data_IF_832071553100
#
_entry.id   IF_832071553100
#
_cell.length_a   1.000
_cell.length_b   1.000
_cell.length_c   1.000
_cell.angle_alpha   90.00
_cell.angle_beta   90.00
_cell.angle_gamma   90.00
#
_symmetry.space_group_name_H-M   'P 1'
#
loop_
_entity.id
_entity.type
_entity.pdbx_description
1 polymer ?
#
# COMPACT_ATOMS: atom_id res chain seq x y z
N UNK A 1 26.81 19.22 -12.79
CA UNK A 1 25.84 18.19 -13.24
C UNK A 1 24.81 17.52 -12.34
N UNK A 2 23.31 17.48 -12.88
CA UNK A 2 22.75 17.16 -12.12
C UNK A 2 22.99 15.44 -12.33
N UNK A 3 23.08 14.91 -11.34
CA UNK A 3 22.67 13.05 -10.97
C UNK A 3 21.08 12.77 -10.71
N UNK A 4 20.76 12.37 -11.81
CA UNK A 4 18.86 11.51 -12.24
C UNK A 4 19.19 10.70 -11.35
N UNK A 5 18.24 9.90 -10.08
CA UNK A 5 18.10 8.68 -10.25
C UNK A 5 18.04 7.64 -11.16
N UNK A 6 18.89 6.31 -11.20
CA UNK A 6 19.15 5.49 -12.18
C UNK A 6 17.82 4.72 -12.68
N UNK A 7 17.26 4.77 -13.71
CA UNK A 7 15.87 4.32 -13.75
C UNK A 7 16.46 2.55 -14.50
N UNK A 8 15.34 1.76 -13.84
CA UNK A 8 16.22 0.28 -14.55
C UNK A 8 14.69 -0.15 -15.81
N UNK A 9 14.05 0.79 -15.78
CA UNK A 9 13.09 0.68 -17.51
C UNK A 9 11.62 0.72 -16.73
N UNK A 10 10.71 0.64 -17.43
CA UNK A 10 9.83 0.99 -17.18
C UNK A 10 9.31 -0.68 -16.62
N UNK A 11 8.47 -0.57 -15.19
CA UNK A 11 7.67 -0.87 -14.29
C UNK A 11 6.38 -1.94 -15.35
N UNK A 12 6.58 -3.18 -14.40
CA UNK A 12 5.38 -4.00 -14.86
C UNK A 12 3.84 -2.90 -14.78
N UNK A 13 3.77 -2.62 -13.67
CA UNK A 13 2.48 -1.90 -13.23
C UNK A 13 2.18 -0.20 -14.54
N UNK A 14 3.10 0.06 -14.91
CA UNK A 14 3.20 1.21 -15.31
C UNK A 14 3.14 0.88 -17.07
N UNK A 15 3.92 -0.32 -17.19
CA UNK A 15 3.40 -0.65 -19.03
C UNK A 15 1.93 -1.33 -19.11
N UNK A 16 1.21 -1.14 -17.96
CA UNK A 16 -0.29 -1.78 -18.68
C UNK A 16 -1.20 -0.71 -18.67
N UNK A 17 -0.53 0.46 -18.51
CA UNK A 17 -1.19 1.68 -18.14
C UNK A 17 -0.90 2.37 -19.53
N UNK A 18 -2.67 3.35 -20.14
CA UNK A 18 -2.34 4.21 -21.20
C UNK A 18 -1.29 5.38 -21.11
N UNK A 19 -0.19 5.75 -21.66
CA UNK A 19 0.94 6.72 -21.50
C UNK A 19 0.47 7.94 -21.06
N UNK A 20 1.19 8.06 -20.02
CA UNK A 20 1.00 9.65 -19.29
C UNK A 20 1.53 10.98 -19.80
N UNK A 21 0.99 11.83 -20.09
CA UNK A 21 2.01 13.16 -20.26
C UNK A 21 3.05 13.84 -19.14
N UNK A 22 4.30 14.43 -19.30
CA UNK A 22 4.93 14.46 -18.18
C UNK A 22 4.41 16.13 -17.96
N UNK A 23 4.45 16.06 -16.79
CA UNK A 23 4.60 17.55 -16.26
C UNK A 23 5.75 18.53 -16.94
N UNK A 24 5.19 19.52 -17.35
CA UNK A 24 6.07 20.81 -18.12
C UNK A 24 7.31 20.39 -16.66
N UNK A 25 8.69 20.83 -17.48
CA UNK A 25 10.24 21.13 -16.48
C UNK A 25 9.72 22.37 -15.92
N UNK A 26 10.00 22.72 -15.05
CA UNK A 26 10.00 23.80 -14.25
C UNK A 26 11.19 24.78 -15.20
N UNK A 27 10.76 26.16 -15.87
CA UNK A 27 11.64 26.85 -16.54
C UNK A 27 12.35 28.48 -15.92
N UNK A 28 10.89 28.46 -14.99
CA UNK A 28 11.59 29.80 -14.45
C UNK A 28 11.32 29.40 -12.73
N UNK A 29 11.84 30.77 -11.67
CA UNK A 29 11.72 30.91 -10.35
C UNK A 29 10.24 30.60 -10.34
N UNK A 30 9.98 30.43 -9.17
CA UNK A 30 8.25 30.36 -8.38
C UNK A 30 8.60 30.42 -6.97
N UNK A 31 7.41 31.34 -6.51
CA UNK A 31 7.40 31.54 -5.28
C UNK A 31 6.06 30.42 -4.84
N UNK A 32 6.41 29.58 -3.76
CA UNK A 32 5.58 28.74 -3.13
C UNK A 32 5.13 29.02 -1.05
N UNK A 33 4.13 28.74 -1.12
CA UNK A 33 3.76 28.67 0.62
C UNK A 33 4.60 27.18 1.10
N UNK A 34 3.94 26.17 0.36
CA UNK A 34 4.93 24.81 0.60
C UNK A 34 5.58 24.37 -0.49
N UNK A 35 6.58 23.99 -0.45
CA UNK A 35 7.94 23.45 -1.55
C UNK A 35 7.71 21.94 -1.30
N UNK A 36 7.17 21.15 -1.89
CA UNK A 36 7.50 19.74 -1.58
C UNK A 36 8.57 18.93 -2.61
N UNK A 37 9.06 17.96 -2.21
CA UNK A 37 10.44 17.62 -2.95
C UNK A 37 10.07 15.80 -2.88
N UNK A 38 10.03 15.82 -4.83
CA UNK A 38 9.81 14.62 -4.90
C UNK A 38 7.98 13.78 -4.75
N UNK A 39 7.69 13.71 -5.86
CA UNK A 39 6.35 13.30 -6.22
C UNK A 39 6.21 11.45 -5.66
N UNK A 40 6.81 11.04 -4.86
CA UNK A 40 5.65 9.57 -4.43
C UNK A 40 4.93 9.68 -3.11
N UNK A 41 4.63 8.50 -2.64
CA UNK A 41 3.48 8.75 -1.66
C UNK A 41 3.57 9.53 -0.13
N UNK A 42 4.85 9.86 0.07
CA UNK A 42 4.86 10.43 1.43
C UNK A 42 4.52 12.19 0.53
N UNK A 43 4.99 12.66 -0.68
CA UNK A 43 5.26 14.14 -1.07
C UNK A 43 3.61 14.13 -1.78
N UNK A 44 3.42 13.52 -2.50
CA UNK A 44 1.71 13.54 -3.08
C UNK A 44 0.94 13.44 -1.93
N UNK A 45 1.04 12.66 -0.60
CA UNK A 45 -0.20 12.57 0.58
C UNK A 45 0.37 13.63 1.22
N UNK A 46 1.39 14.25 1.64
CA UNK A 46 1.68 15.66 1.88
C UNK A 46 0.82 16.73 1.51
N UNK A 47 1.02 17.06 0.06
CA UNK A 47 0.58 18.12 -0.44
C UNK A 47 -1.15 17.98 -0.33
N UNK A 48 -1.66 16.84 -0.92
CA UNK A 48 -3.11 16.38 -0.79
C UNK A 48 -3.65 16.66 0.70
N UNK A 49 -2.97 16.47 1.57
CA UNK A 49 -2.68 17.13 2.91
C UNK A 49 -3.19 18.56 3.19
N UNK A 50 -2.25 19.05 3.08
CA UNK A 50 -1.78 20.70 2.54
C UNK A 50 -2.88 21.12 2.15
N UNK A 51 -3.69 20.74 1.12
CA UNK A 51 -4.14 21.64 0.22
C UNK A 51 -5.64 20.83 0.68
N UNK A 52 -5.83 20.06 1.43
CA UNK A 52 -7.16 19.95 2.54
C UNK A 52 -7.41 20.81 3.67
N UNK A 53 -5.77 21.09 4.27
CA UNK A 53 -5.85 22.20 5.64
C UNK A 53 -5.68 23.56 5.13
N UNK A 54 -5.41 23.86 3.83
CA UNK A 54 -5.40 25.12 3.41
C UNK A 54 -5.41 25.30 2.38
N UNK A 55 -6.63 24.90 1.35
CA UNK A 55 -7.02 25.61 0.29
C UNK A 55 -6.68 26.27 -0.41
N UNK A 56 -5.99 27.33 0.25
CA UNK A 56 -5.71 28.84 -0.65
C UNK A 56 -3.95 28.99 -0.88
N UNK A 57 -3.58 28.21 0.21
CA UNK A 57 -1.96 27.79 -0.18
C UNK A 57 -1.77 27.61 -1.44
N UNK A 58 -0.31 28.21 -2.03
CA UNK A 58 0.49 27.81 -3.12
C UNK A 58 1.07 26.65 -2.27
N UNK A 59 1.05 26.27 -3.20
CA UNK A 59 1.67 24.13 -2.54
C UNK A 59 2.69 24.18 -4.58
N UNK A 60 3.85 24.04 -4.34
CA UNK A 60 4.32 23.49 -5.13
C UNK A 60 5.17 21.44 -4.78
N UNK A 61 4.88 21.14 -6.06
CA UNK A 61 5.92 19.73 -5.77
C UNK A 61 6.62 19.29 -7.05
N UNK A 62 8.03 19.27 -6.30
CA UNK A 62 9.07 19.54 -7.13
C UNK A 62 9.31 17.89 -7.53
N UNK A 63 9.53 16.86 -9.14
CA UNK A 63 10.20 15.52 -8.82
C UNK A 63 10.67 15.84 -10.17
N UNK A 64 11.86 14.69 -9.64
CA UNK A 64 13.15 14.49 -10.81
C UNK A 64 13.17 13.86 -11.93
N UNK A 65 11.88 12.98 -11.57
CA UNK A 65 11.38 11.93 -12.84
C UNK A 65 10.27 12.28 -13.67
N UNK A 66 9.13 11.33 -14.35
CA UNK A 66 7.82 11.30 -14.30
C UNK A 66 6.98 10.67 -13.07
N UNK A 67 6.53 10.92 -12.46
CA UNK A 67 5.15 10.42 -11.85
C UNK A 67 4.96 9.35 -11.98
N UNK A 68 5.10 8.50 -10.71
CA UNK A 68 5.33 6.70 -10.84
C UNK A 68 6.46 6.13 -11.36
N UNK A 69 7.50 6.82 -11.67
CA UNK A 69 8.57 6.10 -12.39
C UNK A 69 9.54 6.03 -11.15
N UNK A 70 10.10 6.38 -10.05
CA UNK A 70 10.28 5.74 -9.08
C UNK A 70 9.96 4.83 -8.41
N UNK A 71 10.26 4.49 -7.45
CA UNK A 71 9.92 3.37 -6.20
C UNK A 71 8.62 3.71 -5.75
N UNK A 72 7.47 4.63 -5.95
CA UNK A 72 6.09 4.51 -5.27
C UNK A 72 5.68 3.83 -6.38
N UNK A 73 6.08 4.01 -8.25
CA UNK A 73 4.95 3.40 -9.19
C UNK A 73 5.17 1.99 -9.31
N UNK A 74 6.34 1.35 -8.60
CA UNK A 74 6.98 -0.18 -8.74
C UNK A 74 6.90 -0.84 -7.99
N UNK A 75 6.31 -0.44 -6.38
CA UNK A 75 6.20 -1.50 -5.34
C UNK A 75 4.88 -2.51 -5.64
N UNK A 76 4.32 -3.45 -4.86
CA UNK A 76 4.27 -4.00 -4.83
C UNK A 76 2.59 -3.98 -4.71
N UNK A 77 2.39 -2.92 -4.53
CA UNK A 77 0.88 -2.26 -4.40
C UNK A 77 0.25 -2.75 -3.12
N UNK A 78 1.02 -3.51 -1.94
CA UNK A 78 0.06 -4.37 -0.50
C UNK A 78 0.24 -2.65 0.16
N UNK A 79 -1.46 -2.95 0.92
CA UNK A 79 -0.97 -1.78 2.24
C UNK A 79 -2.12 -3.01 3.79
N UNK A 80 -1.21 -3.38 3.99
CA UNK A 80 -1.02 -3.92 5.09
C UNK A 80 -1.73 -3.45 6.11
N UNK A 81 -2.77 -3.73 6.95
CA UNK A 81 -3.69 -3.36 8.17
C UNK A 81 -2.98 -3.84 9.30
N UNK A 82 -2.69 -5.49 9.28
CA UNK A 82 -2.47 -6.22 10.71
C UNK A 82 -0.77 -6.22 10.61
N UNK A 83 -0.42 -6.56 11.56
CA UNK A 83 1.24 -6.84 11.94
C UNK A 83 1.48 -8.37 11.36
N UNK A 84 2.63 -8.26 10.90
CA UNK A 84 3.09 -9.72 10.15
C UNK A 84 4.08 -10.42 11.01
N UNK A 85 4.82 -9.96 12.09
CA UNK A 85 6.01 -10.71 12.39
C UNK A 85 5.24 -11.28 13.99
N UNK A 86 4.92 -12.79 14.12
CA UNK A 86 4.42 -13.11 15.05
C UNK A 86 5.95 -14.46 15.82
N UNK A 87 6.65 -13.81 14.62
CA UNK A 87 8.10 -15.71 15.09
C UNK A 87 9.07 -14.75 15.83
N UNK A 88 9.11 -13.44 16.41
CA UNK A 88 10.36 -13.26 17.35
C UNK A 88 9.62 -13.59 18.39
N UNK A 89 10.39 -14.45 19.20
CA UNK A 89 10.68 -14.69 20.78
C UNK A 89 10.98 -13.71 21.37
N UNK A 90 11.12 -12.47 21.09
CA UNK A 90 11.72 -10.83 22.05
C UNK A 90 10.21 -10.38 21.52
N UNK A 91 9.18 -10.75 21.19
CA UNK A 91 8.00 -9.72 20.53
C UNK A 91 6.61 -10.16 22.05
N UNK A 92 7.61 -9.54 23.22
CA UNK A 92 6.38 -9.21 24.42
C UNK A 92 6.02 -7.45 23.67
N UNK A 93 5.80 -7.70 22.75
CA UNK A 93 4.94 -6.79 22.06
C UNK A 93 3.33 -6.67 22.61
N UNK A 94 3.12 -6.06 23.27
CA UNK A 94 1.64 -6.02 24.04
C UNK A 94 0.68 -5.39 23.13
N UNK A 95 -0.17 -6.13 23.34
CA UNK A 95 -1.87 -6.36 22.22
C UNK A 95 -2.58 -5.10 22.05
N UNK A 96 -1.68 -4.12 23.01
CA UNK A 96 -2.02 -2.48 22.84
C UNK A 96 -1.84 -1.57 21.81
N UNK A 97 0.19 -2.16 21.37
CA UNK A 97 1.10 -2.06 20.31
C UNK A 97 0.41 -2.59 18.89
N UNK A 98 -0.25 -3.63 18.98
CA UNK A 98 -0.89 -4.18 17.82
C UNK A 98 -1.79 -3.37 17.59
N UNK A 99 -2.56 -3.30 18.83
CA UNK A 99 -3.76 -2.59 18.35
C UNK A 99 -4.00 -1.54 17.71
N UNK A 100 -2.38 -0.44 18.36
CA UNK A 100 -2.06 1.13 17.66
C UNK A 100 -1.61 0.97 16.35
N UNK A 101 -0.97 0.34 16.17
CA UNK A 101 -0.14 0.00 14.55
C UNK A 101 -1.28 -0.69 13.74
N UNK A 102 -2.28 -1.73 14.18
CA UNK A 102 -3.58 -1.72 13.01
C UNK A 102 -4.63 -0.58 12.76
N UNK A 103 -4.64 0.52 14.27
CA UNK A 103 -4.89 1.73 13.61
C UNK A 103 -4.19 2.37 12.96
N UNK A 104 -3.41 2.67 12.99
CA UNK A 104 -2.30 3.75 12.10
C UNK A 104 -2.80 2.69 10.70
N UNK A 105 -2.26 2.21 10.51
CA UNK A 105 -2.24 1.17 9.02
C UNK A 105 -3.69 1.57 8.52
N UNK A 106 -4.84 0.96 9.11
CA UNK A 106 -6.40 1.54 8.77
C UNK A 106 -6.21 2.93 8.54
N UNK A 107 -5.84 3.98 9.53
CA UNK A 107 -6.36 4.96 8.73
C UNK A 107 -6.01 5.14 7.70
N UNK A 108 -4.02 5.00 7.08
CA UNK A 108 -3.31 5.41 6.05
C UNK A 108 -4.36 4.23 4.76
N UNK A 109 -4.96 3.48 4.76
CA UNK A 109 -6.10 2.68 4.04
C UNK A 109 -7.12 3.17 3.80
N UNK A 110 -7.89 3.91 4.71
CA UNK A 110 -8.77 4.95 4.52
C UNK A 110 -8.48 6.39 4.13
N UNK A 111 -7.35 6.88 4.55
CA UNK A 111 -6.71 7.97 3.62
C UNK A 111 -6.65 8.01 2.58
N UNK A 112 -5.95 6.49 1.65
CA UNK A 112 -5.76 6.32 -0.06
C UNK A 112 -7.00 5.88 -0.31
N UNK A 113 -8.29 5.21 0.02
CA UNK A 113 -9.34 5.04 -0.03
C UNK A 113 -10.36 6.50 -0.24
N UNK A 114 -9.95 7.10 0.50
CA UNK A 114 -10.61 9.14 0.41
C UNK A 114 -10.29 9.73 -0.76
N UNK A 115 -8.82 9.61 -1.02
CA UNK A 115 -8.35 9.93 -2.47
C UNK A 115 -8.73 9.53 -3.72
N UNK A 116 -9.09 7.99 -3.58
CA UNK A 116 -9.57 7.19 -4.40
C UNK A 116 -11.24 7.99 -5.02
N UNK A 117 -12.11 8.08 -4.01
CA UNK A 117 -13.62 8.20 -3.74
C UNK A 117 -12.98 10.02 -4.32
N UNK A 118 -12.66 10.72 -3.76
CA UNK A 118 -12.20 12.22 -4.23
C UNK A 118 -11.82 12.50 -5.69
N UNK A 119 -11.02 11.71 -6.06
CA UNK A 119 -10.48 11.66 -7.38
C UNK A 119 -11.20 11.18 -8.02
N UNK A 120 -12.06 10.50 -7.82
CA UNK A 120 -12.51 9.37 -9.06
C UNK A 120 -12.16 8.46 -9.62
N UNK A 121 -10.87 7.96 -8.94
CA UNK A 121 -10.09 6.91 -9.57
C UNK A 121 -10.88 6.08 -10.10
N UNK A 122 -10.63 5.20 -10.90
CA UNK A 122 -11.19 3.82 -11.52
C UNK A 122 -10.63 3.01 -10.39
N UNK A 123 -11.60 1.77 -10.21
CA UNK A 123 -11.71 0.63 -9.18
C UNK A 123 -10.69 -0.14 -9.35
N UNK A 124 -9.71 -0.33 -10.15
CA UNK A 124 -8.22 -0.92 -9.94
C UNK A 124 -7.76 -0.05 -9.17
N UNK A 125 -7.64 1.04 -8.98
CA UNK A 125 -6.94 1.86 -8.31
C UNK A 125 -6.33 1.66 -7.11
N UNK A 126 -7.36 0.91 -6.02
CA UNK A 126 -7.05 0.41 -5.15
C UNK A 126 -8.61 -0.50 -4.78
N UNK A 127 -7.93 -1.71 -4.35
CA UNK A 127 -9.03 -2.67 -3.94
C UNK A 127 -8.79 -3.38 -2.73
N UNK A 128 -10.30 -3.20 -1.99
CA UNK A 128 -10.13 -4.15 -0.26
C UNK A 128 -10.21 -5.40 -0.31
N UNK A 129 -9.33 -6.51 -1.02
CA UNK A 129 -9.40 -7.55 -1.12
C UNK A 129 -8.75 -8.48 0.20
N UNK A 130 -8.84 -7.97 0.89
CA UNK A 130 -8.13 -8.68 2.40
C UNK A 130 -6.40 -9.30 1.42
N UNK A 131 -5.66 -10.05 2.68
CA UNK A 131 -4.90 -11.13 2.31
C UNK A 131 -4.92 -12.15 2.52
N UNK A 132 -4.26 -13.42 2.29
CA UNK A 132 -4.22 -14.88 2.83
C UNK A 132 -2.71 -15.32 2.74
N UNK A 133 -2.70 -15.76 3.99
CA UNK A 133 -1.08 -15.99 4.31
C UNK A 133 -1.50 -18.01 3.87
N UNK A 134 -0.81 -18.18 3.22
CA UNK A 134 -0.74 -19.32 2.28
C UNK A 134 0.26 -20.52 3.48
N UNK A 135 -0.08 -21.65 3.72
CA UNK A 135 0.60 -22.29 4.10
C UNK A 135 0.92 -23.67 3.51
N UNK A 136 2.27 -24.31 3.28
CA UNK A 136 2.65 -25.28 2.44
C UNK A 136 3.57 -26.09 3.12
N UNK A 137 3.41 -26.16 4.58
CA UNK A 137 4.40 -27.06 5.39
C UNK A 137 3.45 -27.07 6.67
N UNK A 138 3.32 -28.10 7.73
CA UNK A 138 2.83 -28.43 9.17
C UNK A 138 2.96 -26.70 9.88
N UNK A 139 4.73 -26.41 9.80
CA UNK A 139 4.99 -25.22 10.45
C UNK A 139 4.61 -24.21 9.97
N UNK A 140 3.78 -24.23 8.70
CA UNK A 140 3.70 -22.90 8.73
C UNK A 140 1.63 -23.25 9.09
N UNK A 141 1.10 -23.99 9.12
CA UNK A 141 -0.10 -24.65 9.32
C UNK A 141 -0.32 -24.18 11.17
N UNK A 142 0.99 -24.29 11.76
CA UNK A 142 1.17 -24.09 13.22
C UNK A 142 1.19 -22.84 14.01
N UNK A 143 1.95 -21.72 12.86
CA UNK A 143 2.32 -20.60 12.47
C UNK A 143 0.50 -19.75 12.56
N UNK A 144 -0.24 -20.04 11.25
CA UNK A 144 -1.56 -20.01 11.10
C UNK A 144 -2.02 -19.85 12.37
N UNK A 145 -2.40 -20.85 12.77
CA UNK A 145 -3.03 -21.83 14.09
C UNK A 145 -2.79 -20.50 15.55
N UNK A 146 -1.11 -20.06 15.29
CA UNK A 146 -1.16 -19.40 16.58
C UNK A 146 -1.18 -17.99 16.32
N UNK A 147 -1.19 -17.36 15.13
CA UNK A 147 -1.49 -16.05 14.42
C UNK A 147 -3.25 -15.93 15.39
N UNK A 148 -4.46 -16.99 14.07
CA UNK A 148 -5.97 -16.48 14.30
C UNK A 148 -5.80 -16.99 15.89
N UNK A 149 -5.39 -17.25 16.72
CA UNK A 149 -5.20 -17.24 18.57
C UNK A 149 -5.52 -15.44 18.75
N UNK A 150 -4.29 -15.15 17.92
CA UNK A 150 -3.72 -13.26 18.50
C UNK A 150 -5.06 -12.77 18.01
N UNK A 151 -5.32 -12.70 16.45
CA UNK A 151 -6.14 -11.83 15.91
C UNK A 151 -7.32 -12.24 16.96
N UNK A 152 -7.74 -13.53 17.42
CA UNK A 152 -8.76 -13.47 18.56
C UNK A 152 -8.82 -12.53 19.68
N UNK A 153 -7.50 -12.85 20.01
CA UNK A 153 -7.20 -11.80 21.32
C UNK A 153 -7.61 -10.29 21.36
N UNK A 154 -7.06 -9.55 20.01
CA UNK A 154 -7.27 -8.46 19.28
C UNK A 154 -8.49 -8.19 18.67
N UNK A 155 -9.60 -9.12 19.02
CA UNK A 155 -10.82 -9.14 18.12
C UNK A 155 -11.35 -8.62 16.28
N UNK A 156 -9.75 -9.25 16.05
CA UNK A 156 -9.79 -9.44 14.33
C UNK A 156 -10.61 -10.52 13.79
N UNK A 157 -11.16 -10.04 12.87
CA UNK A 157 -11.68 -11.01 12.21
C UNK A 157 -10.89 -11.51 10.88
N UNK A 158 -11.06 -12.98 11.11
CA UNK A 158 -10.29 -13.68 9.93
C UNK A 158 -10.92 -15.35 9.83
N UNK A 159 -10.29 -15.78 8.37
CA UNK A 159 -11.07 -16.95 7.95
C UNK A 159 -9.95 -18.15 8.28
N UNK A 160 -9.79 -19.35 8.89
CA UNK A 160 -8.94 -20.36 8.27
C UNK A 160 -9.80 -20.82 7.35
N UNK A 161 -8.26 -21.24 6.31
CA UNK A 161 -8.70 -21.92 5.30
C UNK A 161 -8.08 -23.44 5.08
N UNK A 162 -8.89 -24.44 4.54
CA UNK A 162 -8.30 -25.73 4.50
C UNK A 162 -7.70 -25.69 2.94
N UNK A 163 -7.29 -27.08 2.77
CA UNK A 163 -6.22 -27.42 1.18
C UNK A 163 -7.21 -27.29 0.38
N UNK A 164 -8.73 -27.42 0.61
CA UNK A 164 -9.85 -27.62 -0.98
C UNK A 164 -10.11 -26.05 -1.17
N UNK A 165 -10.59 -25.31 -0.24
CA UNK A 165 -10.36 -24.13 0.11
C UNK A 165 -9.35 -23.29 -1.21
N UNK A 166 -7.96 -23.59 -0.27
CA UNK A 166 -6.96 -23.23 -0.96
C UNK A 166 -6.30 -23.33 -2.35
N UNK A 167 -6.72 -24.69 -2.76
CA UNK A 167 -6.93 -24.95 -4.11
C UNK A 167 -8.13 -24.12 -5.02
N UNK A 168 -9.13 -24.19 -4.60
CA UNK A 168 -10.29 -23.32 -4.82
C UNK A 168 -9.98 -21.58 -5.68
N UNK A 169 -9.05 -21.06 -4.07
CA UNK A 169 -8.58 -19.77 -4.63
C UNK A 169 -7.32 -19.67 -5.04
N UNK A 170 -6.54 -20.72 -5.60
CA UNK A 170 -5.25 -20.57 -5.69
C UNK A 170 -4.84 -21.14 -7.54
N UNK A 171 -5.93 -21.89 -7.44
CA UNK A 171 -5.82 -23.19 -8.54
C UNK A 171 -4.26 -24.14 -8.57
N UNK A 172 -4.18 -24.22 -7.33
CA UNK A 172 -2.88 -25.70 -6.81
C UNK A 172 -3.65 -26.27 -6.16
N UNK A 173 -2.86 -27.33 -6.07
CA UNK A 173 -3.16 -28.61 -4.83
C UNK A 173 -1.13 -28.45 -3.62
N UNK A 174 -0.68 -27.17 -4.00
CA UNK A 174 0.47 -26.94 -3.11
C UNK A 174 0.39 -26.72 -1.44
N UNK A 175 -0.50 -25.91 -1.64
CA UNK A 175 -0.38 -25.20 -0.44
C UNK A 175 -1.77 -26.48 0.84
N UNK A 176 -1.28 -26.57 2.33
CA UNK A 176 -2.12 -27.44 2.99
C UNK A 176 -3.29 -26.53 3.87
N UNK A 177 -3.40 -25.36 3.84
CA UNK A 177 -4.28 -24.39 4.09
C UNK A 177 -3.62 -22.90 4.22
N UNK A 178 -4.41 -22.14 5.01
CA UNK A 178 -4.14 -20.93 4.94
C UNK A 178 -4.90 -20.19 6.13
N UNK A 179 -4.17 -18.80 6.10
CA UNK A 179 -5.49 -17.73 7.32
C UNK A 179 -5.86 -16.37 6.54
N UNK A 180 -6.81 -16.12 6.09
CA UNK A 180 -7.29 -14.91 5.47
C UNK A 180 -7.65 -13.99 6.40
N UNK A 181 -7.71 -12.68 6.00
CA UNK A 181 -8.02 -11.22 7.21
C UNK A 181 -8.67 -9.98 5.86
N UNK A 182 -9.63 -9.90 6.19
CA UNK A 182 -10.43 -8.87 5.16
C UNK A 182 -9.69 -7.61 5.02
N UNK A 183 -8.92 -7.33 6.31
CA UNK A 183 -8.40 -5.18 6.08
C UNK A 183 -7.61 -5.04 5.33
N UNK A 184 -6.50 -5.53 4.37
CA UNK A 184 -5.58 -5.36 3.77
C UNK A 184 -6.58 -5.04 2.26
N UNK A 185 -5.49 -4.17 1.36
CA UNK A 185 -6.00 -3.39 0.29
C UNK A 185 -4.77 -3.77 -0.57
N UNK A 186 -5.06 -3.81 -1.62
CA UNK A 186 -4.31 -3.76 -3.27
C UNK A 186 -4.40 -2.54 -3.85
N UNK A 187 -3.11 -1.88 -4.00
CA UNK A 187 -2.95 -0.72 -4.58
C UNK A 187 -2.78 -1.20 -6.00
N UNK A 188 -3.10 -0.43 -7.04
CA UNK A 188 -2.05 -0.29 -8.68
C UNK A 188 -1.31 0.89 -8.59
N UNK A 189 -0.12 0.92 -7.98
CA UNK A 189 1.07 1.80 -7.46
C UNK A 189 0.75 3.13 -8.43
N UNK A 190 1.30 2.44 -10.13
CA UNK A 190 1.67 4.21 -10.79
C UNK A 190 0.27 4.53 -11.10
N UNK A 191 -0.75 3.82 -10.89
CA UNK A 191 -2.12 4.40 -11.40
C UNK A 191 -2.32 5.26 -10.34
N UNK A 192 -2.62 5.22 -8.83
CA UNK A 192 -2.70 5.98 -8.01
C UNK A 192 -1.73 7.08 -7.58
N UNK A 193 -0.83 6.95 -7.69
CA UNK A 193 0.64 7.96 -7.75
C UNK A 193 0.52 8.53 -8.54
N UNK A 194 0.09 8.53 -10.01
CA UNK A 194 -0.35 9.00 -11.09
C UNK A 194 -1.26 9.80 -11.33
N UNK A 195 -2.61 9.50 -10.32
CA UNK A 195 -3.93 10.16 -9.93
C UNK A 195 -3.98 10.85 -8.74
N UNK A 196 -3.13 10.73 -7.68
CA UNK A 196 -2.90 11.02 -6.45
C UNK A 196 -2.26 12.84 -6.65
#
# INVERSE_FOLDING_TARGET
MINLPANPGISGWRGILPPRQAHKQLDENQNADYLVIGAGFAGLSAARRLNQLQPDAKIVVLEACEVSEGPAGRNSGFMIDLPHDLSSDDYLGSVEKDIEQTLINRSAIEFAKSAVEEYQMPAEALQQVGKTNAAATAKGMTFNADYAKHLTKTGEDYRLLDATQMRDLTGIDYYQGGLWTPGAALLQPALYIGDL
#
